data_IF_610163170543
#
_entry.id   IF_610163170543
#
_cell.length_a   1.000
_cell.length_b   1.000
_cell.length_c   1.000
_cell.angle_alpha   90.00
_cell.angle_beta   90.00
_cell.angle_gamma   90.00
#
_symmetry.space_group_name_H-M   'P 1'
#
loop_
_entity.id
_entity.type
_entity.pdbx_description
1 polymer ?
#
# COMPACT_ATOMS: atom_id res chain seq x y z
N UNK A 1 -0.83 -1.46 -16.16
CA UNK A 1 -0.93 -2.34 -16.15
C UNK A 1 -1.01 -2.69 -14.30
N UNK A 2 -2.07 -2.17 -13.50
CA UNK A 2 -2.04 -1.62 -12.66
C UNK A 2 -2.83 -2.83 -11.55
N UNK A 3 -2.18 -3.46 -11.03
CA UNK A 3 -2.40 -4.47 -10.11
C UNK A 3 -3.16 -3.44 -8.74
N UNK A 4 -3.74 -2.61 -8.71
CA UNK A 4 -4.36 -1.85 -7.50
C UNK A 4 -5.65 -2.16 -7.06
N UNK A 5 -6.39 -2.71 -8.65
CA UNK A 5 -7.74 -2.87 -8.55
C UNK A 5 -8.58 -4.60 -8.88
N UNK A 6 -7.82 -5.16 -7.81
CA UNK A 6 -7.79 -6.45 -7.78
C UNK A 6 -9.06 -7.02 -6.30
N UNK A 7 -7.98 -6.01 -5.23
CA UNK A 7 -9.15 -6.02 -4.33
C UNK A 7 -10.36 -5.31 -3.66
N UNK A 8 -11.58 -5.31 -4.38
CA UNK A 8 -12.78 -5.00 -3.94
C UNK A 8 -13.03 -4.29 -2.58
N UNK A 9 -12.27 -3.95 -1.61
CA UNK A 9 -12.35 -3.05 -0.65
C UNK A 9 -12.48 -1.55 -1.21
N UNK A 10 -13.41 -0.42 -1.20
CA UNK A 10 -13.07 0.46 -1.15
C UNK A 10 -11.80 1.42 -0.44
N UNK A 11 -11.19 0.77 -0.42
CA UNK A 11 -9.47 0.80 0.12
C UNK A 11 -8.37 1.49 -1.04
N UNK A 12 -8.28 2.49 -1.01
CA UNK A 12 -6.96 3.33 -2.34
C UNK A 12 -5.93 3.05 -1.56
N UNK A 13 -4.84 2.08 -2.18
CA UNK A 13 -3.97 1.58 -2.46
C UNK A 13 -2.92 2.59 -3.29
N UNK A 14 -1.81 3.31 -2.77
CA UNK A 14 -1.36 4.09 -3.47
C UNK A 14 0.17 3.26 -3.24
N UNK A 15 1.06 2.42 -4.03
CA UNK A 15 2.56 2.01 -3.78
C UNK A 15 3.58 3.08 -4.13
N UNK A 16 4.50 3.45 -4.43
CA UNK A 16 5.90 4.39 -4.54
C UNK A 16 7.02 2.94 -4.72
N UNK A 17 6.62 2.66 -5.91
CA UNK A 17 8.43 1.99 -5.91
C UNK A 17 9.46 2.90 -6.48
N UNK A 18 10.46 3.00 -6.05
CA UNK A 18 12.09 3.44 -6.72
C UNK A 18 12.99 2.56 -7.07
N UNK A 19 13.51 3.13 -8.14
CA UNK A 19 14.56 2.47 -9.21
C UNK A 19 15.78 2.19 -8.34
N UNK A 20 16.04 1.38 -7.48
CA UNK A 20 17.24 1.16 -6.97
C UNK A 20 18.21 0.88 -7.30
N UNK A 21 19.40 1.10 -7.82
CA UNK A 21 20.92 0.62 -8.28
C UNK A 21 20.49 -0.10 -9.46
N UNK A 22 19.52 -0.93 -10.02
CA UNK A 22 19.71 -2.59 -10.69
C UNK A 22 18.78 -2.30 -11.79
N UNK A 23 17.61 -1.33 -11.61
CA UNK A 23 16.90 -0.72 -13.01
C UNK A 23 15.82 -1.33 -12.66
N UNK A 24 15.60 -2.05 -11.28
CA UNK A 24 14.35 -2.98 -10.74
C UNK A 24 13.75 -1.51 -9.92
N UNK A 25 12.33 -1.33 -10.37
CA UNK A 25 11.84 -0.64 -9.25
C UNK A 25 10.92 -2.03 -8.39
N UNK A 26 11.38 -1.49 -6.89
CA UNK A 26 11.15 -1.70 -5.64
C UNK A 26 10.07 -1.19 -5.50
N UNK A 27 9.55 -1.55 -4.40
CA UNK A 27 8.27 -1.35 -3.40
C UNK A 27 9.20 -0.47 -2.56
N UNK A 28 8.70 0.82 -2.16
CA UNK A 28 9.31 1.78 -1.23
C UNK A 28 8.35 1.57 0.40
N UNK A 29 7.75 2.20 -0.09
CA UNK A 29 6.53 2.72 0.28
C UNK A 29 5.21 2.37 -0.18
N UNK A 30 3.75 2.08 1.11
CA UNK A 30 2.25 2.22 0.01
C UNK A 30 1.66 3.21 1.35
N UNK A 31 0.96 4.17 0.53
CA UNK A 31 -0.08 4.90 0.95
C UNK A 31 -1.01 4.24 0.53
N UNK A 32 -2.09 4.14 1.92
CA UNK A 32 -3.43 3.90 2.34
C UNK A 32 -3.93 4.42 2.76
N UNK A 33 -5.45 4.57 2.13
CA UNK A 33 -6.89 5.96 1.95
C UNK A 33 -7.51 4.50 2.52
N UNK A 34 -8.49 5.06 3.73
CA UNK A 34 -9.33 3.97 4.56
C UNK A 34 -9.09 3.38 6.33
N UNK A 35 -9.52 2.49 6.60
CA UNK A 35 -9.82 1.98 7.83
C UNK A 35 -8.43 1.50 7.98
N UNK A 36 -7.03 1.46 8.69
CA UNK A 36 -6.57 0.76 9.59
C UNK A 36 -7.38 -0.87 9.47
N UNK A 37 -6.21 -1.95 8.96
CA UNK A 37 -6.63 -3.22 8.77
C UNK A 37 -5.40 -3.75 8.75
N UNK A 38 -4.92 -4.86 9.95
CA UNK A 38 -3.95 -5.27 10.40
C UNK A 38 -3.78 -6.67 9.06
N UNK A 39 -4.61 -7.24 8.49
CA UNK A 39 -4.82 -8.18 7.51
C UNK A 39 -4.30 -7.46 6.23
N UNK A 40 -4.36 -6.15 5.87
CA UNK A 40 -3.77 -5.63 4.32
C UNK A 40 -2.74 -5.27 5.20
N UNK A 41 -1.77 -4.79 6.27
CA UNK A 41 -0.58 -4.40 6.62
C UNK A 41 0.42 -5.32 6.36
N UNK A 42 -0.03 -6.78 6.67
CA UNK A 42 0.50 -7.75 7.00
C UNK A 42 0.19 -8.36 5.07
N UNK A 43 -0.25 -8.44 4.48
CA UNK A 43 -0.04 -8.53 2.95
C UNK A 43 0.76 -7.65 2.20
N UNK A 44 0.42 -5.96 2.39
CA UNK A 44 1.82 -5.86 2.14
C UNK A 44 3.31 -5.72 2.46
N UNK A 45 3.44 -6.33 3.76
CA UNK A 45 4.41 -6.75 4.07
C UNK A 45 5.04 -8.52 3.47
N UNK A 46 4.15 -9.36 3.11
CA UNK A 46 4.60 -10.58 2.73
C UNK A 46 4.44 -10.37 0.80
N UNK A 47 3.54 -9.59 0.19
CA UNK A 47 3.43 -9.58 -0.78
C UNK A 47 4.24 -8.71 -1.69
N UNK A 48 4.41 -7.39 -0.94
CA UNK A 48 4.98 -6.12 -1.65
C UNK A 48 6.35 -6.02 -0.98
N UNK A 49 6.74 -6.85 0.48
CA UNK A 49 7.82 -6.69 1.70
C UNK A 49 7.80 -5.06 1.80
N UNK A 50 6.80 -4.57 2.10
CA UNK A 50 6.74 -3.16 2.84
C UNK A 50 6.14 -3.33 3.76
N UNK A 51 7.74 -3.05 5.20
CA UNK A 51 7.24 -2.80 6.22
C UNK A 51 6.03 -2.21 6.35
N UNK A 52 5.15 -2.45 8.26
CA UNK A 52 4.42 -1.69 8.39
C UNK A 52 4.79 -0.06 9.12
N UNK A 53 6.00 0.39 9.26
CA UNK A 53 6.31 1.04 9.54
C UNK A 53 6.51 2.10 8.14
N UNK A 54 6.44 1.40 7.05
CA UNK A 54 6.56 2.36 5.71
C UNK A 54 4.89 2.44 4.96
N UNK A 55 3.75 1.96 5.59
CA UNK A 55 2.47 2.04 5.17
C UNK A 55 2.21 3.21 6.03
N UNK A 56 1.96 4.15 5.09
CA UNK A 56 1.29 5.50 5.40
C UNK A 56 -0.40 5.28 5.47
N UNK A 57 -0.84 5.10 6.62
CA UNK A 57 -2.31 5.19 6.53
C UNK A 57 -3.00 6.27 7.14
N UNK A 58 -3.81 7.21 5.06
CA UNK A 58 -4.69 7.96 5.86
C UNK A 58 -6.13 7.43 5.92
N UNK A 59 -6.30 8.05 7.32
CA UNK A 59 -7.83 7.63 7.66
C UNK A 59 -8.87 8.64 7.02
N UNK A 60 -9.50 8.14 6.02
CA UNK A 60 -10.36 8.78 5.44
C UNK A 60 -11.67 8.81 7.17
N UNK A 61 -11.47 10.31 7.32
CA UNK A 61 -12.85 10.45 8.06
C UNK A 61 -13.88 10.55 7.09
N UNK A 62 -15.02 9.17 6.85
CA UNK A 62 -16.21 8.86 6.00
C UNK A 62 -16.93 10.27 6.54
N UNK A 63 -16.75 11.64 6.03
CA UNK A 63 -17.76 12.87 6.00
C UNK A 63 -19.06 11.97 6.64
N UNK A 64 -19.87 12.25 7.53
CA UNK A 64 -20.88 11.68 7.94
C UNK A 64 -21.71 12.50 7.26
#
# INVERSE_FOLDING_TARGET
MDKAGELGLEVTVRVETRTEGNGIPVPWSAELTGSWSQALASALETELGIPAERQVWHEREAEN
#
